data_IF_932077690232
#
_entry.id   IF_932077690232
#
_cell.length_a   1.000
_cell.length_b   1.000
_cell.length_c   1.000
_cell.angle_alpha   90.00
_cell.angle_beta   90.00
_cell.angle_gamma   90.00
#
_symmetry.space_group_name_H-M   'P 1'
#
loop_
_entity.id
_entity.type
_entity.pdbx_description
1 polymer ?
#
# COMPACT_ATOMS: atom_id res chain seq x y z
N UNK A 1 -3.83 -31.22 -3.46
CA UNK A 1 -2.81 -30.50 -2.83
C UNK A 1 -2.56 -29.40 -3.81
N UNK A 2 -3.07 -27.95 -2.73
CA UNK A 2 -3.09 -26.65 -3.54
C UNK A 2 -2.17 -25.80 -3.85
N UNK A 3 -1.86 -25.93 -4.93
CA UNK A 3 -0.62 -25.31 -5.49
C UNK A 3 -0.95 -23.55 -4.69
N UNK A 4 0.44 -23.37 -4.13
CA UNK A 4 0.46 -22.54 -3.52
C UNK A 4 1.05 -21.38 -4.43
N UNK A 5 0.25 -20.65 -5.57
CA UNK A 5 1.21 -19.41 -6.80
C UNK A 5 1.83 -18.50 -5.10
N UNK A 6 3.62 -18.53 -5.25
CA UNK A 6 4.06 -17.56 -4.68
C UNK A 6 3.62 -16.66 -4.93
N UNK A 7 2.58 -15.88 -3.94
CA UNK A 7 1.91 -14.65 -3.48
C UNK A 7 3.08 -13.53 -3.58
N UNK A 8 4.04 -13.24 -4.78
CA UNK A 8 5.17 -12.16 -4.90
C UNK A 8 4.67 -11.17 -5.19
N UNK A 9 3.13 -10.63 -5.30
CA UNK A 9 2.36 -9.04 -6.02
C UNK A 9 1.88 -9.03 -4.16
N UNK A 10 1.73 -7.58 -3.80
CA UNK A 10 1.03 -7.48 -2.97
C UNK A 10 -0.43 -6.93 -2.76
N UNK A 11 -0.50 -7.39 -1.75
CA UNK A 11 -2.18 -6.70 -1.81
C UNK A 11 -2.97 -5.85 -1.63
N UNK A 12 -1.87 -4.33 -1.35
CA UNK A 12 -2.21 -3.19 -1.42
C UNK A 12 -0.75 -2.80 -1.58
N UNK A 13 -0.75 -1.29 -1.84
CA UNK A 13 0.08 -0.26 -2.13
C UNK A 13 -0.09 0.69 -0.75
N UNK A 14 1.27 1.03 -0.53
CA UNK A 14 1.06 2.01 1.27
C UNK A 14 1.66 3.46 0.59
N UNK A 15 0.97 4.24 0.85
CA UNK A 15 1.00 6.00 0.42
C UNK A 15 0.98 6.80 1.63
N UNK A 16 2.43 7.59 1.82
CA UNK A 16 2.08 8.64 2.35
C UNK A 16 1.01 9.64 2.02
N UNK A 17 0.07 9.85 2.39
CA UNK A 17 -1.06 11.03 1.63
C UNK A 17 -0.54 12.36 2.28
N UNK A 18 -0.59 13.36 1.53
CA UNK A 18 0.02 14.97 1.90
C UNK A 18 -0.99 15.85 1.71
N UNK A 19 -1.90 16.19 2.97
CA UNK A 19 -2.77 17.52 2.28
C UNK A 19 -1.81 18.83 2.30
N UNK A 20 -1.95 19.05 0.66
CA UNK A 20 -1.96 20.46 0.54
C UNK A 20 -3.18 21.90 0.60
N UNK A 21 -2.87 22.19 1.95
CA UNK A 21 -3.61 23.16 2.51
C UNK A 21 -4.01 24.25 1.03
N UNK A 22 -5.48 24.26 1.28
CA UNK A 22 -5.51 25.30 -0.71
C UNK A 22 -5.33 24.81 -1.59
N UNK A 23 -5.00 23.49 -1.92
CA UNK A 23 -4.89 23.10 -3.20
C UNK A 23 -5.66 21.66 -3.43
N UNK A 24 -6.52 21.83 -4.76
CA UNK A 24 -7.81 20.87 -4.81
C UNK A 24 -7.34 19.17 -4.62
N UNK A 25 -5.77 19.03 -4.66
CA UNK A 25 -5.04 17.53 -4.66
C UNK A 25 -4.18 17.36 -3.89
N UNK A 26 -4.52 16.18 -3.08
CA UNK A 26 -3.04 15.27 -2.11
C UNK A 26 -2.19 15.21 -2.76
N UNK A 27 -1.19 14.86 -2.39
CA UNK A 27 0.09 14.28 -2.85
C UNK A 27 0.23 12.59 -2.11
N UNK A 28 0.03 11.87 -3.40
CA UNK A 28 0.21 10.53 -2.81
C UNK A 28 1.76 9.85 -2.84
N UNK A 29 2.11 9.62 -2.18
CA UNK A 29 4.10 9.01 -2.35
C UNK A 29 3.64 7.60 -2.14
N UNK A 30 4.10 6.75 -2.85
CA UNK A 30 4.64 5.09 -2.33
C UNK A 30 5.49 5.15 -2.10
N UNK A 31 4.99 4.41 -0.80
CA UNK A 31 6.26 4.39 0.01
C UNK A 31 6.32 3.39 0.74
N UNK A 32 5.43 1.81 0.09
CA UNK A 32 5.52 0.69 0.53
C UNK A 32 4.77 -0.14 0.02
N UNK A 33 4.60 -0.93 0.84
CA UNK A 33 3.43 -2.54 0.16
C UNK A 33 2.99 -3.08 1.23
N UNK A 34 1.67 -3.62 1.09
CA UNK A 34 1.07 -5.16 2.32
C UNK A 34 0.48 -5.70 1.39
N UNK A 35 0.67 -7.12 2.88
CA UNK A 35 -0.07 -8.22 2.34
C UNK A 35 -1.05 -8.62 3.10
N UNK A 36 -1.55 -9.05 2.90
CA UNK A 36 -3.24 -9.41 3.92
C UNK A 36 -2.53 -11.26 4.05
N UNK A 37 -2.75 -10.97 5.45
CA UNK A 37 -2.63 -12.16 6.69
C UNK A 37 -3.07 -13.60 6.35
N UNK A 38 -2.94 -15.02 6.16
CA UNK A 38 -3.74 -16.17 5.90
C UNK A 38 -5.11 -16.09 6.45
N UNK A 39 -4.87 -15.54 7.44
CA UNK A 39 -6.27 -15.71 9.04
C UNK A 39 -7.26 -14.91 8.39
N UNK A 40 -6.81 -13.59 7.64
CA UNK A 40 -7.56 -12.03 7.15
C UNK A 40 -7.81 -11.53 7.97
N UNK A 41 -6.85 -11.38 9.52
CA UNK A 41 -7.25 -10.63 10.87
C UNK A 41 -5.91 -9.95 10.71
N UNK A 42 -5.04 -9.54 9.66
CA UNK A 42 -4.03 -8.89 9.71
C UNK A 42 -3.16 -8.57 8.61
N UNK A 43 -2.12 -7.74 8.55
CA UNK A 43 -1.25 -7.23 7.16
C UNK A 43 0.19 -7.18 7.46
N UNK A 44 0.87 -7.58 6.81
CA UNK A 44 2.35 -7.52 6.63
C UNK A 44 2.61 -6.27 5.83
N UNK A 45 3.60 -4.89 6.71
CA UNK A 45 3.64 -4.11 5.95
C UNK A 45 5.39 -3.87 5.30
N UNK A 46 5.78 -3.32 4.48
CA UNK A 46 6.97 -3.37 4.61
C UNK A 46 6.99 -2.13 4.03
N UNK A 47 7.89 -1.01 4.41
CA UNK A 47 7.82 0.39 3.71
C UNK A 47 9.37 0.77 3.58
N UNK A 48 9.35 1.23 2.23
CA UNK A 48 11.22 1.78 1.90
C UNK A 48 11.46 3.20 2.59
N UNK A 49 10.32 3.96 2.73
CA UNK A 49 10.75 4.67 3.70
C UNK A 49 9.70 5.24 4.87
N UNK A 50 10.43 5.92 5.72
CA UNK A 50 9.76 6.49 6.83
C UNK A 50 9.35 7.90 6.75
N UNK A 51 7.70 8.01 6.41
CA UNK A 51 7.23 9.85 6.90
C UNK A 51 7.57 10.25 7.98
N UNK A 52 7.39 11.49 8.09
CA UNK A 52 7.99 12.77 9.00
C UNK A 52 7.02 12.83 9.08
N UNK A 53 5.16 13.39 8.05
CA UNK A 53 4.27 13.71 8.33
C UNK A 53 3.24 12.97 7.11
N UNK A 54 1.94 13.69 7.46
CA UNK A 54 1.08 13.43 6.42
C UNK A 54 0.40 11.57 7.20
N UNK A 55 -0.39 11.56 6.25
CA UNK A 55 -0.53 10.02 7.03
C UNK A 55 -0.91 8.93 5.75
N UNK A 56 -0.89 7.90 6.51
CA UNK A 56 -0.69 6.29 5.97
C UNK A 56 -1.86 6.03 5.77
N UNK A 57 -1.72 5.50 4.08
CA UNK A 57 -3.04 4.96 3.65
C UNK A 57 -2.51 3.44 2.47
N UNK A 58 -3.34 2.68 2.67
CA UNK A 58 -3.08 1.32 1.99
C UNK A 58 -4.38 1.62 1.00
N UNK A 59 -3.95 1.10 -0.12
CA UNK A 59 -4.86 0.91 -0.79
C UNK A 59 -4.74 -0.30 -2.54
N UNK A 60 -5.60 -0.80 -3.03
CA UNK A 60 -4.97 -1.44 -3.91
C UNK A 60 -4.67 -1.20 -5.27
N UNK A 61 -3.29 -2.21 -5.42
CA UNK A 61 -2.65 -1.67 -6.48
C UNK A 61 -3.78 -1.25 -8.13
N UNK A 62 -3.16 -0.58 -8.34
CA UNK A 62 -3.98 0.04 -9.95
C UNK A 62 -4.11 -1.32 -10.95
N UNK A 63 -4.66 -1.82 -11.31
CA UNK A 63 -5.01 -2.94 -12.40
C UNK A 63 -4.30 -2.49 -13.38
N UNK A 64 -2.90 -3.17 -13.48
CA UNK A 64 -1.88 -2.86 -14.73
C UNK A 64 -2.73 -3.66 -15.34
N UNK A 65 -3.60 -3.14 -16.12
CA UNK A 65 -3.84 -3.69 -17.59
C UNK A 65 -2.71 -3.62 -18.65
N UNK A 66 -2.01 -4.92 -19.19
CA UNK A 66 -0.91 -4.96 -19.70
C UNK A 66 -1.44 -5.08 -20.99
#
# INVERSE_FOLDING_TARGET
>A
MSEQETKNKPDFIVYQVLDRDGKKDDIWNDIGAAWQHKDGNGFNIILNSLPLDGRLTMRKPKSKEL
#
